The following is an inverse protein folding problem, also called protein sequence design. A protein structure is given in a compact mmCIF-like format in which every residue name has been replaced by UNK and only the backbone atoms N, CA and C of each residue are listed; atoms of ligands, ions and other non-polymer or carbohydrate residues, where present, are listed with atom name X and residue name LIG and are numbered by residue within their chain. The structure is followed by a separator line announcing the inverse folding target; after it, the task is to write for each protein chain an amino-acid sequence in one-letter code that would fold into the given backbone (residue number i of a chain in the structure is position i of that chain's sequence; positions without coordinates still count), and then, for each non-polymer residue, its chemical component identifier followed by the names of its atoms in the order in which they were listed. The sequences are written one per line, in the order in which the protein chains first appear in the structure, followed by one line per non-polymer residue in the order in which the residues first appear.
data_IF_380888716318
#
_entry.id   IF_380888716318
#
_cell.length_a   1.000
_cell.length_b   1.000
_cell.length_c   1.000
_cell.angle_alpha   90.00
_cell.angle_beta   90.00
_cell.angle_gamma   90.00
#
_symmetry.space_group_name_H-M   'P 1'
#
loop_
_entity.id
_entity.type
_entity.pdbx_description
1 polymer ?
#
# COMPACT_ATOMS: atom_id res chain seq x y z
N UNK A 1 38.26 -34.67 -1.16
CA UNK A 1 37.20 -34.59 -0.10
C UNK A 1 37.34 -32.58 -0.33
N UNK A 2 36.00 -32.58 -0.75
CA UNK A 2 35.66 -31.03 -1.48
C UNK A 2 34.19 -30.84 -0.37
N UNK A 3 34.20 -30.05 0.44
CA UNK A 3 33.49 -29.09 1.19
C UNK A 3 32.23 -28.97 0.44
N UNK A 4 30.95 -29.11 1.10
CA UNK A 4 29.25 -28.52 0.77
C UNK A 4 29.82 -27.16 0.36
N UNK A 5 29.28 -26.51 -0.60
CA UNK A 5 29.14 -24.80 -0.48
C UNK A 5 27.82 -24.47 -0.19
N UNK A 6 28.40 -23.68 1.30
CA UNK A 6 27.30 -23.18 2.39
C UNK A 6 26.53 -22.21 1.47
N UNK A 7 24.96 -23.06 1.07
CA UNK A 7 24.03 -22.61 0.50
C UNK A 7 23.56 -21.23 1.05
N UNK A 8 23.92 -20.15 0.65
CA UNK A 8 23.64 -18.73 1.35
C UNK A 8 22.23 -18.99 1.45
N UNK A 9 21.66 -18.19 2.63
CA UNK A 9 20.11 -17.74 2.91
C UNK A 9 19.12 -17.05 1.57
N UNK A 10 18.83 -17.55 1.29
CA UNK A 10 18.15 -17.18 -0.08
C UNK A 10 17.16 -16.02 0.02
N UNK A 11 17.62 -14.53 0.14
CA UNK A 11 16.84 -13.42 0.16
C UNK A 11 15.69 -13.89 -0.58
N UNK A 12 14.31 -13.47 0.24
CA UNK A 12 12.97 -13.46 -0.50
C UNK A 12 12.58 -12.25 -1.54
N UNK A 13 12.47 -12.38 -2.81
CA UNK A 13 12.40 -11.44 -3.38
C UNK A 13 11.77 -10.12 -2.78
N UNK A 14 12.21 -8.54 -2.58
CA UNK A 14 11.44 -7.61 -2.45
C UNK A 14 9.94 -7.92 -2.38
N UNK A 15 9.10 -7.59 -1.73
CA UNK A 15 7.52 -7.58 -1.47
C UNK A 15 7.20 -8.67 -1.35
N UNK A 16 7.71 -9.73 -1.15
CA UNK A 16 7.06 -11.08 -0.95
C UNK A 16 7.14 -11.98 0.46
N UNK A 17 7.72 -11.42 1.27
CA UNK A 17 7.81 -11.63 2.67
C UNK A 17 6.22 -11.44 3.73
N UNK A 18 5.75 -12.73 4.09
CA UNK A 18 4.88 -12.51 4.84
C UNK A 18 4.63 -11.29 6.30
N UNK A 19 4.33 -10.57 6.09
CA UNK A 19 5.55 -9.64 7.47
C UNK A 19 4.38 -9.66 8.65
N UNK A 20 4.55 -11.10 9.57
CA UNK A 20 4.33 -11.50 10.78
C UNK A 20 5.56 -11.20 11.54
N UNK A 21 6.39 -10.95 11.32
CA UNK A 21 7.11 -9.60 12.41
C UNK A 21 6.30 -8.84 12.86
N UNK A 22 6.69 -8.98 14.31
CA UNK A 22 6.30 -8.16 15.73
C UNK A 22 6.94 -6.84 15.40
N UNK A 23 7.60 -6.24 14.02
CA UNK A 23 8.70 -5.60 14.36
C UNK A 23 8.04 -4.31 13.18
N UNK A 24 7.34 -4.09 12.14
CA UNK A 24 6.53 -3.53 11.85
C UNK A 24 5.02 -3.70 12.22
N UNK A 25 4.97 -1.64 12.64
CA UNK A 25 4.00 -1.50 13.18
C UNK A 25 2.76 -0.56 11.84
N UNK A 26 1.61 -0.93 11.97
CA UNK A 26 0.90 0.36 11.12
C UNK A 26 0.78 1.47 11.79
N UNK A 27 1.41 2.39 10.62
CA UNK A 27 1.02 4.16 11.00
C UNK A 27 -0.45 4.31 10.72
N UNK A 28 -1.28 4.64 12.04
CA UNK A 28 -2.79 4.93 11.64
C UNK A 28 -3.13 6.01 10.57
N UNK A 29 -1.53 6.75 9.97
CA UNK A 29 -2.08 7.38 9.28
C UNK A 29 -1.66 7.02 7.22
N UNK A 30 -3.16 7.71 6.59
CA UNK A 30 -3.08 7.17 5.38
C UNK A 30 -3.28 8.29 4.48
N UNK A 31 -2.67 8.11 3.12
CA UNK A 31 -2.75 8.94 2.46
C UNK A 31 -3.46 8.54 1.03
N UNK A 32 -4.36 9.55 0.39
CA UNK A 32 -4.47 9.21 -0.84
C UNK A 32 -4.34 10.41 -2.16
N UNK A 33 -3.63 9.84 -3.13
CA UNK A 33 -3.42 10.86 -4.59
C UNK A 33 -3.82 10.48 -5.72
N UNK A 34 -4.11 11.67 -6.61
CA UNK A 34 -3.40 11.33 -7.99
C UNK A 34 -1.94 10.53 -8.29
N UNK A 35 -1.61 9.53 -9.01
CA UNK A 35 -0.37 9.27 -9.40
C UNK A 35 0.22 10.00 -9.93
N UNK A 36 1.21 10.97 -9.81
CA UNK A 36 2.03 11.99 -10.64
C UNK A 36 3.04 10.95 -11.39
N UNK A 37 3.60 10.28 -11.06
CA UNK A 37 4.34 8.94 -12.23
C UNK A 37 3.59 7.45 -12.36
N UNK A 38 3.92 6.87 -12.99
CA UNK A 38 3.42 5.68 -13.31
C UNK A 38 4.68 4.64 -12.49
N UNK A 39 5.41 4.58 -11.32
CA UNK A 39 6.41 3.65 -11.03
C UNK A 39 6.10 3.38 -9.57
N UNK A 40 4.73 3.43 -9.07
CA UNK A 40 4.42 2.58 -7.61
C UNK A 40 3.77 1.04 -8.00
N UNK A 41 4.30 0.66 -7.71
CA UNK A 41 3.40 -1.10 -7.65
C UNK A 41 2.35 -1.18 -6.75
N UNK A 42 1.22 -1.75 -7.10
CA UNK A 42 0.22 -2.25 -6.21
C UNK A 42 0.94 -3.33 -5.25
N UNK A 43 0.69 -3.23 -4.01
CA UNK A 43 1.14 -4.51 -3.28
C UNK A 43 0.30 -5.77 -3.17
N UNK A 44 -0.96 -5.34 -3.29
CA UNK A 44 -1.55 -6.62 -3.77
C UNK A 44 -1.81 -7.10 -5.50
N UNK A 45 -1.87 -6.58 -5.79
CA UNK A 45 -1.78 -7.69 -7.62
C UNK A 45 -0.73 -7.43 -8.42
N UNK A 46 0.37 -6.46 -7.74
CA UNK A 46 1.55 -6.35 -8.17
C UNK A 46 2.04 -5.84 -9.61
N UNK A 47 0.84 -5.33 -9.97
CA UNK A 47 1.08 -4.29 -11.29
C UNK A 47 1.15 -2.75 -11.26
N UNK A 48 1.98 -2.06 -11.59
CA UNK A 48 2.22 -0.48 -11.85
C UNK A 48 0.41 0.34 -12.03
N UNK A 49 0.95 1.24 -10.83
CA UNK A 49 -0.02 2.35 -10.88
C UNK A 49 -0.02 3.52 -11.81
N UNK A 50 -0.85 3.53 -12.69
CA UNK A 50 -0.69 4.51 -13.58
C UNK A 50 -0.71 5.88 -13.14
N UNK A 51 0.27 6.72 -14.21
CA UNK A 51 -0.25 8.00 -14.22
C UNK A 51 -1.86 8.58 -14.15
N UNK A 52 -1.77 9.79 -13.35
CA UNK A 52 -3.37 9.72 -12.85
C UNK A 52 -4.12 9.14 -12.51
N UNK A 53 -3.90 8.03 -12.04
CA UNK A 53 -4.95 7.24 -11.46
C UNK A 53 -4.99 7.66 -9.89
N UNK A 54 -5.70 6.91 -9.04
CA UNK A 54 -5.98 7.33 -8.03
C UNK A 54 -5.12 5.97 -7.00
N UNK A 55 -4.21 6.46 -6.16
CA UNK A 55 -3.36 5.64 -5.31
C UNK A 55 -3.67 6.19 -3.83
N UNK A 56 -3.70 4.60 -2.58
CA UNK A 56 -3.55 4.73 -1.47
C UNK A 56 -2.36 4.50 -1.00
N UNK A 57 -2.20 5.23 -0.12
CA UNK A 57 -0.89 5.43 0.67
C UNK A 57 -0.84 4.84 1.98
N UNK A 58 0.00 3.40 2.82
CA UNK A 58 -0.19 3.20 4.13
C UNK A 58 1.23 3.38 4.34
N UNK A 59 1.24 4.04 5.32
CA UNK A 59 2.84 4.27 6.18
C UNK A 59 2.91 3.19 7.22
N UNK A 60 4.04 2.31 7.07
CA UNK A 60 4.64 1.01 7.98
C UNK A 60 6.13 1.82 8.90
N UNK A 61 5.66 1.47 9.67
CA UNK A 61 6.89 2.12 10.75
C UNK A 61 7.72 0.91 11.70
N UNK A 62 8.80 0.73 11.28
CA UNK A 62 9.76 -0.48 11.96
C UNK A 62 9.92 0.21 13.25
N UNK A 63 10.53 -0.92 14.06
CA UNK A 63 10.63 -0.52 15.71
C UNK A 63 12.26 0.40 15.86
N UNK A 64 12.75 0.16 14.64
CA UNK A 64 14.33 0.41 14.57
C UNK A 64 14.09 2.29 13.97
N UNK A 65 12.68 2.53 13.80
CA UNK A 65 12.37 3.70 13.35
C UNK A 65 12.71 4.34 11.28
N UNK A 66 12.61 2.95 10.79
CA UNK A 66 12.49 2.82 9.09
C UNK A 66 11.07 2.99 9.21
N UNK A 67 10.88 3.54 7.67
CA UNK A 67 9.44 3.93 7.15
C UNK A 67 9.49 3.55 5.93
N UNK A 68 8.29 2.86 5.99
CA UNK A 68 7.71 2.60 4.74
C UNK A 68 6.56 2.56 4.02
N UNK A 69 6.22 3.14 2.84
CA UNK A 69 5.25 3.48 2.65
C UNK A 69 4.62 2.43 1.31
N UNK A 70 3.30 1.99 1.79
CA UNK A 70 3.07 1.27 0.72
C UNK A 70 1.78 1.23 -0.44
N UNK A 71 1.95 1.09 -1.43
CA UNK A 71 0.85 1.90 -2.27
C UNK A 71 -0.10 0.64 -2.77
N UNK A 72 -1.49 1.16 -3.50
CA UNK A 72 -2.78 0.32 -3.63
C UNK A 72 -3.08 1.13 -4.37
N UNK A 73 -3.64 -0.19 -5.62
CA UNK A 73 -5.05 0.72 -6.29
C UNK A 73 -6.19 0.66 -5.22
N UNK A 74 -6.72 1.72 -5.95
CA UNK A 74 -8.86 1.86 -4.83
C UNK A 74 -9.18 0.45 -5.51
N UNK A 75 -9.10 0.20 -6.28
CA UNK A 75 -9.89 -1.49 -6.56
C UNK A 75 -9.11 -2.52 -5.47
N UNK A 76 -8.03 -2.86 -5.18
CA UNK A 76 -7.35 -3.38 -5.01
C UNK A 76 -7.36 -3.48 -3.04
N UNK A 77 -8.03 -1.75 -2.79
CA UNK A 77 -8.51 -1.72 -1.19
C UNK A 77 -9.08 -2.54 -1.14
N UNK A 78 -10.72 -2.73 -1.68
CA UNK A 78 -11.39 -4.03 -0.95
C UNK A 78 -10.71 -5.43 -0.88
N UNK A 79 -9.76 -5.89 -1.11
CA UNK A 79 -9.05 -6.76 -0.37
C UNK A 79 -8.72 -7.38 0.88
N UNK A 80 -8.61 -5.55 1.22
CA UNK A 80 -7.70 -5.77 2.46
C UNK A 80 -8.67 -5.18 3.75
N UNK A 81 -9.64 -5.21 3.24
CA UNK A 81 -10.76 -4.96 4.14
C UNK A 81 -10.82 -5.45 5.37
N UNK A 82 -10.36 -6.86 5.56
CA UNK A 82 -10.15 -7.64 6.65
C UNK A 82 -9.20 -7.36 7.59
N UNK A 83 -8.31 -6.27 7.19
CA UNK A 83 -7.20 -5.69 7.71
C UNK A 83 -7.35 -4.53 8.51
N UNK A 84 -8.64 -3.85 8.58
CA UNK A 84 -8.59 -2.47 9.15
C UNK A 84 -8.35 -1.41 8.46
N UNK A 85 -9.13 -1.70 7.06
CA UNK A 85 -8.32 -0.56 6.33
C UNK A 85 -9.76 0.04 5.61
N UNK A 86 -10.94 -0.12 6.07
CA UNK A 86 -12.35 0.85 6.30
C UNK A 86 -12.07 2.15 6.61
N UNK A 87 -10.84 1.85 8.25
CA UNK A 87 -10.32 3.26 8.75
C UNK A 87 -9.72 4.31 8.01
N UNK A 88 -8.86 3.89 7.47
CA UNK A 88 -7.86 4.34 6.40
C UNK A 88 -8.73 5.00 5.52
N UNK A 89 -9.70 4.41 4.18
CA UNK A 89 -10.07 5.14 3.70
C UNK A 89 -11.43 6.65 4.08
N UNK A 90 -12.01 6.36 5.53
CA UNK A 90 -12.51 7.55 6.53
C UNK A 90 -11.09 8.67 7.30
N UNK A 91 -9.75 8.23 7.40
CA UNK A 91 -8.91 9.41 7.97
C UNK A 91 -8.19 9.38 6.13
N UNK A 92 -8.04 9.05 5.17
CA UNK A 92 -7.98 9.98 4.21
C UNK A 92 -9.00 10.66 3.98
N UNK A 93 -10.39 10.71 4.09
CA UNK A 93 -11.33 11.69 3.47
C UNK A 93 -11.63 13.13 4.47
N UNK A 94 -10.64 12.30 5.57
CA UNK A 94 -11.22 13.84 6.30
C UNK A 94 -10.00 15.01 6.42
N UNK A 95 -8.30 14.83 6.11
CA UNK A 95 -7.53 15.21 5.92
C UNK A 95 -7.50 15.98 4.32
N UNK A 96 -8.39 15.82 3.63
CA UNK A 96 -8.72 16.02 2.03
C UNK A 96 -9.31 17.68 2.30
N UNK A 97 -9.02 18.46 1.53
CA UNK A 97 -10.17 19.46 1.05
C UNK A 97 -11.04 19.06 0.56
N UNK A 98 -12.38 20.25 0.50
CA UNK A 98 -13.86 19.04 -0.12
C UNK A 98 -13.64 18.72 -1.39
N UNK A 99 -12.55 19.69 -2.14
CA UNK A 99 -12.51 19.66 -3.96
C UNK A 99 -12.17 18.30 -4.26
N UNK A 100 -11.13 17.66 -3.69
CA UNK A 100 -10.48 17.00 -3.74
C UNK A 100 -10.87 15.57 -3.04
N UNK A 101 -11.98 15.99 -1.88
CA UNK A 101 -12.84 14.88 -1.01
C UNK A 101 -13.84 14.13 -1.97
N UNK A 102 -14.34 15.36 -3.36
CA UNK A 102 -15.46 15.36 -3.81
C UNK A 102 -14.78 14.68 -5.08
N UNK A 103 -13.28 14.95 -5.67
CA UNK A 103 -13.09 14.37 -7.00
C UNK A 103 -12.96 12.51 -6.48
N UNK A 104 -12.04 12.27 -5.21
CA UNK A 104 -11.86 10.96 -4.38
C UNK A 104 -13.12 9.96 -4.58
N UNK A 105 -14.25 10.49 -3.78
CA UNK A 105 -15.49 9.65 -3.60
C UNK A 105 -16.18 9.90 -5.11
N UNK A 106 -15.89 10.14 -5.99
CA UNK A 106 -16.37 10.16 -6.85
C UNK A 106 -15.44 8.83 -7.75
N UNK A 107 -13.72 9.11 -7.46
CA UNK A 107 -13.47 8.02 -8.00
C UNK A 107 -13.65 6.49 -6.87
N UNK A 108 -13.44 6.61 -5.89
CA UNK A 108 -14.29 5.26 -4.82
C UNK A 108 -15.50 4.77 -5.56
N UNK A 109 -16.38 5.59 -5.86
CA UNK A 109 -17.83 5.05 -6.65
C UNK A 109 -17.68 4.26 -8.43
N UNK A 110 -16.92 5.06 -8.74
CA UNK A 110 -16.24 4.44 -10.35
C UNK A 110 -15.94 3.03 -10.20
N UNK A 111 -15.05 2.99 -9.12
CA UNK A 111 -14.33 1.87 -8.47
C UNK A 111 -15.59 0.76 -8.21
N UNK A 112 -16.25 1.25 -7.67
CA UNK A 112 -17.43 -0.03 -6.82
C UNK A 112 -18.25 -0.25 -7.95
N UNK A 113 -18.67 0.14 -9.31
CA UNK A 113 -19.31 0.06 -10.25
C UNK A 113 -18.72 -0.98 -11.09
N UNK A 114 -17.40 -1.23 -11.03
CA UNK A 114 -16.96 -1.95 -11.75
C UNK A 114 -16.28 -3.53 -11.03
#
# INVERSE_FOLDING_TARGET
MATPIEQLPQVPPPGTSPRSSTSWSRCDQAVARVAPIATTTCQVCSSCIAKGEWQLGLMFIHVEGFMLMEWYHLQCSKTLQGSGLSDVLETVQSEMNPAQKKEFQSACQKVSAV
#
